data_IF_132156807806
#
_entry.id   IF_132156807806
#
_cell.length_a   1.000
_cell.length_b   1.000
_cell.length_c   1.000
_cell.angle_alpha   90.00
_cell.angle_beta   90.00
_cell.angle_gamma   90.00
#
_symmetry.space_group_name_H-M   'P 1'
#
loop_
_entity.id
_entity.type
_entity.pdbx_description
1 polymer ?
#
# COMPACT_ATOMS: atom_id res chain seq x y z
N UNK A 1 -10.26 8.30 6.91
CA UNK A 1 -9.78 6.63 6.41
C UNK A 1 -8.99 5.65 6.63
N UNK A 2 -9.31 5.22 7.40
CA UNK A 2 -8.91 3.78 7.73
C UNK A 2 -7.61 3.24 6.62
N UNK A 3 -6.74 3.71 6.47
CA UNK A 3 -5.82 3.49 5.10
C UNK A 3 -5.22 1.60 5.27
N UNK A 4 -5.38 1.51 6.61
CA UNK A 4 -4.86 0.37 7.03
C UNK A 4 -5.72 -0.78 6.70
N UNK A 5 -7.15 -0.26 7.38
CA UNK A 5 -8.39 -1.04 6.97
C UNK A 5 -8.82 -1.15 5.55
N UNK A 6 -8.27 -0.38 4.83
CA UNK A 6 -8.63 -0.23 3.65
C UNK A 6 -8.13 -1.95 2.87
N UNK A 7 -6.61 -1.40 2.67
CA UNK A 7 -5.66 -2.39 2.43
C UNK A 7 -5.97 -3.50 2.93
N UNK A 8 -6.28 -3.48 4.53
CA UNK A 8 -6.38 -5.27 4.96
C UNK A 8 -7.19 -5.70 4.31
N UNK A 9 -8.82 -4.75 4.16
CA UNK A 9 -9.90 -5.57 3.37
C UNK A 9 -9.75 -5.93 2.34
N UNK A 10 -8.86 -5.21 1.37
CA UNK A 10 -8.30 -6.02 0.32
C UNK A 10 -7.89 -7.15 -0.24
N UNK A 11 -6.51 -6.92 0.84
CA UNK A 11 -5.97 -8.09 1.10
C UNK A 11 -6.36 -9.44 1.14
N UNK A 12 -7.73 -9.38 2.05
CA UNK A 12 -8.63 -10.37 2.67
C UNK A 12 -9.48 -10.72 1.73
N UNK A 13 -9.45 -9.82 0.74
CA UNK A 13 -10.09 -10.15 -0.56
C UNK A 13 -11.85 -9.88 -0.19
N UNK A 14 -12.18 -9.22 0.90
CA UNK A 14 -13.33 -8.42 1.37
C UNK A 14 -13.66 -7.42 0.57
N UNK A 15 -13.01 -6.62 -0.21
CA UNK A 15 -13.49 -5.66 -0.88
C UNK A 15 -12.43 -5.27 -2.33
N UNK A 16 -12.95 -5.47 -3.35
CA UNK A 16 -12.18 -4.94 -4.80
C UNK A 16 -11.43 -4.46 -4.59
N UNK A 17 -10.26 -4.97 -5.44
CA UNK A 17 -8.85 -3.49 -5.57
C UNK A 17 -9.38 -2.39 -6.67
N UNK A 18 -9.30 -1.17 -6.18
CA UNK A 18 -10.05 -0.09 -6.69
C UNK A 18 -9.16 0.84 -6.22
N UNK A 19 -9.75 2.78 -7.02
CA UNK A 19 -8.57 3.27 -6.92
C UNK A 19 -8.87 4.10 -5.42
N UNK A 20 -9.13 3.62 -4.54
CA UNK A 20 -9.62 4.01 -3.03
C UNK A 20 -8.24 3.32 -2.63
N UNK A 21 -8.28 1.58 -2.84
CA UNK A 21 -6.84 0.86 -2.33
C UNK A 21 -5.85 1.73 -2.74
N UNK A 22 -5.68 1.52 -3.68
CA UNK A 22 -4.47 2.39 -4.36
C UNK A 22 -4.50 3.95 -3.96
N UNK A 23 -4.79 4.45 -3.79
CA UNK A 23 -5.11 5.85 -2.58
C UNK A 23 -4.35 5.48 -1.68
N UNK A 24 -5.20 4.52 -0.88
CA UNK A 24 -4.79 4.10 0.42
C UNK A 24 -3.19 3.40 0.86
N UNK A 25 -2.84 2.63 -0.42
CA UNK A 25 -1.48 1.99 -0.50
C UNK A 25 -0.44 3.14 -0.84
N UNK A 26 -0.56 4.26 -1.53
CA UNK A 26 0.00 5.43 -1.79
C UNK A 26 0.44 6.31 -0.62
N UNK A 27 -0.22 6.69 0.65
CA UNK A 27 -0.57 7.04 1.80
C UNK A 27 -0.01 6.08 2.47
N UNK A 28 0.55 5.32 2.69
CA UNK A 28 0.96 4.33 3.56
C UNK A 28 2.74 4.39 2.76
N UNK A 29 2.72 3.83 1.88
CA UNK A 29 4.14 3.88 0.96
C UNK A 29 5.21 5.35 1.07
N UNK A 30 4.00 6.89 0.98
CA UNK A 30 4.47 7.90 1.27
C UNK A 30 4.85 8.02 2.88
N UNK A 31 4.12 7.76 4.05
CA UNK A 31 4.34 7.27 5.07
C UNK A 31 5.48 6.26 5.59
N UNK A 32 5.61 5.89 5.00
CA UNK A 32 7.30 4.85 5.02
C UNK A 32 8.68 5.43 4.86
N UNK A 33 8.10 5.84 3.18
CA UNK A 33 9.19 6.74 3.17
C UNK A 33 9.88 7.90 4.02
N UNK A 34 8.45 8.52 4.44
CA UNK A 34 9.03 9.58 5.66
C UNK A 34 9.35 8.93 6.72
N UNK A 35 9.10 7.52 7.24
CA UNK A 35 10.16 6.86 8.14
C UNK A 35 10.96 6.26 8.22
N UNK A 36 11.14 6.00 6.96
CA UNK A 36 12.85 5.74 6.60
C UNK A 36 13.47 6.88 6.93
N UNK A 37 13.09 8.23 6.54
CA UNK A 37 13.94 9.01 6.07
C UNK A 37 14.44 10.02 7.54
N UNK A 38 13.58 9.49 8.54
CA UNK A 38 13.68 10.35 9.86
C UNK A 38 14.83 9.21 11.03
N UNK A 39 14.96 7.76 10.84
CA UNK A 39 15.79 7.33 11.30
C UNK A 39 16.72 6.12 10.24
N UNK A 40 17.75 6.04 10.00
CA UNK A 40 18.69 4.57 9.80
C UNK A 40 17.91 3.03 10.28
N UNK A 41 17.44 2.90 12.08
CA UNK A 41 16.76 2.34 12.05
C UNK A 41 15.25 1.76 11.38
N UNK A 42 14.95 2.32 10.85
CA UNK A 42 13.70 1.75 9.79
C UNK A 42 14.01 1.73 8.54
N UNK A 43 15.12 1.75 8.02
CA UNK A 43 15.66 1.74 6.79
C UNK A 43 15.59 0.16 6.05
N UNK A 44 15.40 -0.82 6.59
CA UNK A 44 15.08 -2.17 6.58
C UNK A 44 13.82 -2.17 6.55
N UNK A 45 12.89 -1.51 6.61
CA UNK A 45 11.35 -1.64 6.49
C UNK A 45 10.82 -1.36 5.65
N UNK A 46 10.08 -2.46 5.23
CA UNK A 46 9.38 -2.75 3.66
C UNK A 46 8.23 -3.20 3.79
N UNK A 47 6.97 -2.98 2.92
CA UNK A 47 6.20 -3.75 2.74
C UNK A 47 6.10 -4.93 2.55
N UNK A 48 4.95 -5.89 2.67
CA UNK A 48 5.13 -7.30 2.71
C UNK A 48 4.80 -7.60 1.16
N UNK A 49 5.03 -9.02 0.87
CA UNK A 49 5.16 -9.21 -0.95
C UNK A 49 3.98 -9.22 -0.99
N UNK A 50 2.59 -8.90 -0.21
CA UNK A 50 0.74 -8.86 -0.57
C UNK A 50 0.72 -7.72 -0.78
N UNK A 51 1.49 -6.84 -0.18
CA UNK A 51 1.04 -5.62 -0.81
C UNK A 51 2.01 -4.91 -1.84
N UNK A 52 2.53 -5.24 -2.41
CA UNK A 52 3.60 -5.25 -3.81
C UNK A 52 2.74 -5.43 -4.88
N UNK A 53 1.97 -6.86 -4.60
CA UNK A 53 1.13 -7.41 -5.99
C UNK A 53 0.15 -6.45 -5.69
N UNK A 54 -0.34 -6.11 -4.61
CA UNK A 54 -1.99 -5.09 -4.70
C UNK A 54 -1.43 -4.08 -5.33
N UNK A 55 0.06 -3.14 -5.34
CA UNK A 55 0.34 -2.30 -5.60
C UNK A 55 0.73 -2.32 -7.38
N UNK A 56 0.72 -3.40 -8.07
CA UNK A 56 1.41 -3.97 -9.16
C UNK A 56 -0.09 -4.63 -9.90
N UNK A 57 -1.10 -4.68 -9.10
CA UNK A 57 -2.20 -5.17 -9.51
C UNK A 57 -3.44 -3.80 -9.95
N UNK A 58 -2.97 -2.74 -9.42
CA UNK A 58 -3.47 -1.25 -9.38
C UNK A 58 -3.13 -0.80 -10.09
N UNK A 59 -1.56 -0.57 -10.71
CA UNK A 59 -1.36 0.06 -12.36
C UNK A 59 -1.35 -0.87 -12.95
N UNK A 60 -2.17 -2.53 -13.39
CA UNK A 60 -2.50 -2.77 -14.23
C UNK A 60 -3.59 -2.19 -14.75
N UNK A 61 -4.44 -1.90 -13.76
CA UNK A 61 -5.85 -0.97 -13.74
C UNK A 61 -5.95 0.11 -14.56
N UNK A 62 -5.14 1.08 -13.78
CA UNK A 62 -4.33 2.23 -14.60
C UNK A 62 -4.36 2.27 -16.19
N UNK A 63 -3.74 1.23 -16.69
CA UNK A 63 -3.64 0.77 -18.30
C UNK A 63 -3.95 0.41 -18.94
N UNK A 64 -5.31 -0.25 -18.67
CA UNK A 64 -6.20 -0.79 -19.44
C UNK A 64 -7.70 -0.07 -19.68
#
# INVERSE_FOLDING_TARGET
MDNLRIVNESLAGERPVDEQTQAAVAILAERLQRLQQSSSLFAKIAFSPHVDRLQQQAQALVMG
#
